data_IF_186791266316
#
_entry.id   IF_186791266316
#
_cell.length_a   1.000
_cell.length_b   1.000
_cell.length_c   1.000
_cell.angle_alpha   90.00
_cell.angle_beta   90.00
_cell.angle_gamma   90.00
#
_symmetry.space_group_name_H-M   'P 1'
#
loop_
_entity.id
_entity.type
_entity.pdbx_description
1 polymer ?
#
# COMPACT_ATOMS: atom_id res chain seq x y z
N UNK A 1 -10.26 8.42 0.99
CA UNK A 1 -9.69 7.01 1.36
C UNK A 1 -9.73 6.58 0.27
N UNK A 2 -8.44 5.94 -0.72
CA UNK A 2 -8.33 5.69 -1.71
C UNK A 2 -8.35 4.11 -1.87
N UNK A 3 -8.72 3.59 -2.66
CA UNK A 3 -9.25 2.37 -2.69
C UNK A 3 -7.61 1.23 -3.10
N UNK A 4 -7.51 0.50 -3.08
CA UNK A 4 -6.04 -0.34 -3.43
C UNK A 4 -6.34 -0.43 -5.18
N UNK A 5 -7.39 -0.55 -5.99
CA UNK A 5 -7.46 -0.38 -7.48
C UNK A 5 -7.32 0.94 -7.40
N UNK A 6 -7.77 2.30 -6.86
CA UNK A 6 -7.42 3.81 -7.29
C UNK A 6 -6.14 3.44 -7.35
N UNK A 7 -5.06 3.38 -5.93
CA UNK A 7 -4.34 3.19 -5.92
C UNK A 7 -3.19 2.60 -7.15
N UNK A 8 -3.56 1.29 -7.71
CA UNK A 8 -2.96 0.36 -8.84
C UNK A 8 -3.16 1.05 -9.89
N UNK A 9 -4.54 2.10 -10.32
CA UNK A 9 -4.52 2.74 -11.33
C UNK A 9 -3.32 3.94 -11.38
N UNK A 10 -2.86 4.79 -10.39
CA UNK A 10 -2.22 5.69 -10.32
C UNK A 10 -0.96 5.37 -10.20
N UNK A 11 -0.14 4.12 -9.66
CA UNK A 11 0.94 4.15 -9.98
C UNK A 11 1.57 2.97 -11.62
N UNK A 12 0.07 3.32 -12.07
CA UNK A 12 0.57 2.85 -13.40
C UNK A 12 0.23 1.25 -13.98
N UNK A 13 -0.59 0.79 -13.04
CA UNK A 13 -0.63 -0.79 -13.39
C UNK A 13 -2.47 -0.72 -13.70
N UNK A 14 -2.91 -1.52 -14.93
CA UNK A 14 -3.93 -1.43 -15.13
C UNK A 14 -5.39 -2.49 -14.36
N UNK A 15 -4.24 -3.30 -13.81
CA UNK A 15 -5.24 -4.34 -13.12
C UNK A 15 -4.92 -4.52 -11.18
N UNK A 16 -5.73 -4.49 -10.88
CA UNK A 16 -5.48 -4.59 -9.15
C UNK A 16 -4.87 -6.39 -8.48
N UNK A 17 -5.01 -7.33 -9.54
CA UNK A 17 -3.99 -8.52 -9.60
C UNK A 17 -2.58 -7.82 -9.76
N UNK A 18 -2.31 -7.60 -11.07
CA UNK A 18 -1.03 -7.31 -11.17
C UNK A 18 0.21 -6.63 -10.31
N UNK A 19 -0.93 -5.67 -9.93
CA UNK A 19 -0.12 -4.50 -8.75
C UNK A 19 -0.12 -4.84 -7.58
N UNK A 20 -1.20 -6.55 -7.04
CA UNK A 20 -1.27 -6.79 -5.55
C UNK A 20 -0.09 -7.78 -5.55
N UNK A 21 0.19 -9.31 -7.04
CA UNK A 21 1.36 -9.57 -7.06
C UNK A 21 2.94 -8.95 -6.75
N UNK A 22 2.92 -7.78 -7.65
CA UNK A 22 3.72 -6.56 -7.33
C UNK A 22 4.46 -5.82 -6.49
N UNK A 23 3.14 -5.85 -5.52
CA UNK A 23 3.22 -5.23 -4.03
C UNK A 23 4.03 -6.57 -3.20
N UNK A 24 3.65 -7.37 -3.08
CA UNK A 24 3.59 -8.31 -2.50
C UNK A 24 4.66 -8.90 -2.69
N UNK A 25 5.37 -9.36 -3.98
CA UNK A 25 6.63 -9.40 -4.05
C UNK A 25 7.83 -8.56 -3.39
N UNK A 26 7.49 -7.46 -3.88
CA UNK A 26 8.28 -6.28 -3.27
C UNK A 26 8.11 -6.25 -1.66
N UNK A 27 7.16 -6.34 -1.02
CA UNK A 27 6.86 -6.06 0.24
C UNK A 27 6.76 -7.23 1.24
N UNK A 28 6.29 -8.37 0.78
CA UNK A 28 6.06 -9.65 1.20
C UNK A 28 4.82 -10.10 1.67
N UNK A 29 3.69 -8.91 1.46
CA UNK A 29 2.49 -8.88 2.20
C UNK A 29 1.28 -8.14 1.24
N UNK A 30 0.08 -8.50 1.12
CA UNK A 30 -0.59 -7.84 0.12
C UNK A 30 -1.30 -6.46 0.30
N UNK A 31 -1.18 -5.61 -0.55
CA UNK A 31 -1.85 -4.17 0.27
C UNK A 31 -3.34 -4.16 0.60
N UNK A 32 -4.14 -5.08 0.51
CA UNK A 32 -5.07 -5.14 1.53
C UNK A 32 -4.58 -5.23 3.29
N UNK A 33 -3.72 -6.16 3.44
CA UNK A 33 -2.99 -6.68 4.39
C UNK A 33 -2.58 -5.17 5.51
N UNK A 34 -1.23 -5.15 3.93
CA UNK A 34 -0.88 -3.52 4.59
C UNK A 34 -1.59 -2.26 5.17
N UNK A 35 -2.88 -2.27 4.51
CA UNK A 35 -3.86 -1.15 5.39
C UNK A 35 -4.43 -1.98 6.19
N UNK A 36 -4.91 -3.07 6.52
CA UNK A 36 -5.45 -3.28 7.81
C UNK A 36 -3.97 -3.25 8.75
N UNK A 37 -3.07 -3.60 8.67
CA UNK A 37 -2.10 -3.67 9.67
C UNK A 37 -1.58 -1.83 9.64
N UNK A 38 -2.00 -1.27 8.96
CA UNK A 38 -1.82 0.46 8.95
C UNK A 38 -3.07 1.22 9.40
N UNK A 39 -4.03 0.53 9.49
CA UNK A 39 -5.31 0.73 10.28
C UNK A 39 -5.25 0.55 11.74
N UNK A 40 -4.71 -0.55 11.90
CA UNK A 40 -4.24 -1.13 13.09
C UNK A 40 -3.54 -0.68 14.02
N UNK A 41 -2.22 0.44 12.85
CA UNK A 41 -1.57 1.19 13.47
C UNK A 41 -1.43 2.42 13.77
N UNK A 42 -2.60 3.45 12.86
CA UNK A 42 -2.95 4.24 12.97
C UNK A 42 -3.90 4.88 13.91
N UNK A 43 -4.31 4.46 15.19
CA UNK A 43 -4.10 4.78 16.21
C UNK A 43 -2.72 4.83 17.12
N UNK A 44 -2.06 4.88 16.73
CA UNK A 44 -0.71 5.27 17.35
C UNK A 44 0.36 5.81 16.28
N UNK A 45 0.78 7.04 15.89
CA UNK A 45 1.86 7.20 14.93
C UNK A 45 1.66 7.42 13.44
N UNK A 46 1.42 8.37 13.06
CA UNK A 46 1.97 9.05 11.92
C UNK A 46 3.41 8.91 11.87
N UNK A 47 4.01 8.10 11.41
CA UNK A 47 5.27 7.52 10.65
C UNK A 47 4.99 7.64 9.04
N UNK A 48 5.32 9.18 8.56
CA UNK A 48 6.01 9.52 7.32
C UNK A 48 7.60 8.98 7.36
N UNK A 49 8.03 7.82 6.23
CA UNK A 49 9.35 8.07 5.81
C UNK A 49 10.39 9.30 5.86
N UNK A 50 11.12 9.91 6.68
CA UNK A 50 11.42 11.10 6.60
C UNK A 50 12.68 10.99 5.32
N UNK A 51 12.50 12.32 4.31
CA UNK A 51 13.14 12.47 3.13
C UNK A 51 14.21 12.70 3.33
N UNK A 52 15.21 12.31 2.92
CA UNK A 52 16.51 12.14 2.37
C UNK A 52 16.61 13.65 1.79
N UNK A 53 17.20 14.81 2.92
CA UNK A 53 17.97 15.86 2.52
C UNK A 53 18.78 15.82 1.01
#
# INVERSE_FOLDING_TARGET
RLSVGEIAGKVGYSSLESFGFAFRKRFGISPHAYRRRQSAEKTSAVSLPPLPR
#
